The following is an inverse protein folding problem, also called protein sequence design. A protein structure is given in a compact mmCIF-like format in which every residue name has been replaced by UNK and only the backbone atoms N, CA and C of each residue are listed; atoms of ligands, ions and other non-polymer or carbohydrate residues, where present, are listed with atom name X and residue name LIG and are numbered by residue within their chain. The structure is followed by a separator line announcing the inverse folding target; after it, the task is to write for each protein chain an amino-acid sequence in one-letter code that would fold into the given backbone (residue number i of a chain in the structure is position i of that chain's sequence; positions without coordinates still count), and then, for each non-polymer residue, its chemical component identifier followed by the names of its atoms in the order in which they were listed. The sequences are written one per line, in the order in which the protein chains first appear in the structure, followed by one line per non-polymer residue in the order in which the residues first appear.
data_IF_435366908939
#
_entry.id   IF_435366908939
#
_cell.length_a   1.000
_cell.length_b   1.000
_cell.length_c   1.000
_cell.angle_alpha   90.00
_cell.angle_beta   90.00
_cell.angle_gamma   90.00
#
_symmetry.space_group_name_H-M   'P 1'
#
loop_
_entity.id
_entity.type
_entity.pdbx_description
1 polymer ?
#
# COMPACT_ATOMS: atom_id res chain seq x y z
N UNK A 1 5.80 -21.79 -1.68
CA UNK A 1 7.00 -20.52 -1.86
C UNK A 1 7.98 -21.06 -2.22
N UNK A 2 8.41 -20.25 -3.04
CA UNK A 2 10.07 -20.51 -3.31
C UNK A 2 10.84 -19.17 -2.74
N UNK A 3 12.03 -19.78 -2.23
CA UNK A 3 13.40 -19.06 -1.46
C UNK A 3 14.31 -18.99 -3.30
N UNK A 4 14.75 -17.77 -2.84
CA UNK A 4 16.21 -17.09 -3.92
C UNK A 4 17.33 -16.09 -3.14
N UNK A 5 18.22 -16.53 -3.19
CA UNK A 5 18.85 -15.27 -2.85
C UNK A 5 19.10 -14.14 -2.87
N UNK A 6 20.11 -13.53 -2.55
CA UNK A 6 20.59 -12.06 -3.28
C UNK A 6 20.72 -11.63 -4.73
N UNK A 7 21.19 -12.98 -5.18
CA UNK A 7 21.55 -12.40 -6.40
C UNK A 7 20.31 -12.94 -7.35
N UNK A 8 19.09 -13.36 -7.02
CA UNK A 8 17.85 -14.25 -7.61
C UNK A 8 17.80 -15.05 -8.20
N UNK A 9 19.01 -16.05 -7.66
CA UNK A 9 18.79 -17.77 -7.77
C UNK A 9 18.15 -18.43 -7.43
N UNK A 10 17.58 -18.97 -7.58
CA UNK A 10 16.48 -20.42 -6.94
C UNK A 10 17.28 -21.13 -5.87
N UNK A 11 17.02 -21.27 -4.67
CA UNK A 11 17.80 -22.12 -3.62
C UNK A 11 16.60 -23.25 -3.84
N UNK A 12 15.18 -23.28 -3.10
CA UNK A 12 14.59 -24.40 -3.32
C UNK A 12 13.17 -23.66 -3.26
N UNK A 13 12.19 -25.08 -3.28
CA UNK A 13 10.85 -24.93 -2.44
C UNK A 13 10.89 -25.04 -0.96
N UNK A 14 10.21 -23.98 -0.25
CA UNK A 14 10.65 -23.76 1.01
C UNK A 14 9.16 -25.20 1.23
N UNK A 15 9.43 -26.08 2.81
CA UNK A 15 8.66 -26.61 3.03
C UNK A 15 8.53 -26.76 4.50
N UNK A 16 8.06 -27.48 5.79
CA UNK A 16 7.68 -27.28 7.27
C UNK A 16 7.87 -25.83 7.63
N UNK A 17 7.15 -24.48 6.74
CA UNK A 17 6.69 -23.49 7.22
C UNK A 17 5.67 -23.43 7.87
N UNK A 18 5.22 -22.66 9.08
CA UNK A 18 3.86 -22.84 9.27
C UNK A 18 3.34 -20.78 9.69
N UNK A 19 2.26 -20.71 10.04
CA UNK A 19 1.47 -19.40 10.33
C UNK A 19 2.00 -18.14 9.19
N UNK A 20 1.63 -18.66 7.94
CA UNK A 20 2.26 -18.18 6.60
C UNK A 20 0.72 -16.96 6.75
N UNK A 21 1.29 -15.84 6.92
CA UNK A 21 -0.04 -14.98 6.43
C UNK A 21 0.67 -13.92 5.71
N UNK A 22 -0.52 -13.20 4.41
CA UNK A 22 -0.04 -12.24 3.71
C UNK A 22 -0.90 -10.77 4.31
N UNK A 23 -0.34 -9.81 4.80
CA UNK A 23 -1.12 -8.67 5.25
C UNK A 23 -1.25 -7.88 3.83
N UNK A 24 -2.55 -7.11 3.09
CA UNK A 24 -2.13 -6.46 2.01
C UNK A 24 -2.95 -4.92 2.77
N UNK A 25 -2.56 -3.63 2.37
CA UNK A 25 -2.76 -2.28 2.77
C UNK A 25 -3.23 -1.73 1.67
N UNK A 26 -4.81 -1.52 1.49
CA UNK A 26 -5.13 -0.95 0.04
C UNK A 26 -4.69 0.30 0.21
N UNK A 27 -4.90 0.83 1.26
CA UNK A 27 -4.29 2.63 1.19
C UNK A 27 -3.57 3.21 0.57
N UNK A 28 -2.23 2.20 0.93
CA UNK A 28 -0.77 2.46 0.16
C UNK A 28 -0.34 1.56 -0.85
N UNK A 29 -1.25 0.39 -1.37
CA UNK A 29 -1.01 -0.52 -1.93
C UNK A 29 0.34 -1.69 -1.29
N UNK A 30 1.01 -1.47 -0.42
CA UNK A 30 1.88 -2.56 0.51
C UNK A 30 1.34 -3.66 0.72
N UNK A 31 2.27 -4.49 0.73
CA UNK A 31 2.06 -6.09 1.13
C UNK A 31 3.02 -6.83 2.11
N UNK A 32 2.91 -6.92 2.96
CA UNK A 32 3.69 -7.84 4.02
C UNK A 32 3.61 -9.34 3.95
N UNK A 33 5.01 -10.30 4.03
CA UNK A 33 4.34 -11.51 4.29
C UNK A 33 5.34 -11.94 5.83
N UNK A 34 4.60 -12.50 6.43
CA UNK A 34 4.98 -13.53 7.75
C UNK A 34 4.98 -14.87 7.56
N UNK A 35 5.83 -15.60 8.05
CA UNK A 35 5.84 -16.73 8.27
C UNK A 35 7.04 -17.64 9.15
N UNK A 36 6.55 -18.67 10.03
CA UNK A 36 8.03 -19.28 10.95
C UNK A 36 8.46 -20.52 10.15
N UNK A 37 9.95 -20.73 10.39
CA UNK A 37 10.30 -22.32 10.03
C UNK A 37 11.08 -22.56 10.76
N UNK A 38 11.65 -24.00 11.12
CA UNK A 38 11.96 -24.57 11.91
C UNK A 38 13.61 -24.09 12.39
N UNK A 39 14.66 -24.09 12.72
CA UNK A 39 15.93 -23.73 13.19
C UNK A 39 16.31 -25.32 12.62
N UNK A 40 15.72 -26.33 12.60
CA UNK A 40 16.71 -27.27 12.21
C UNK A 40 15.95 -27.76 10.42
N UNK A 41 15.53 -26.69 10.05
CA UNK A 41 15.15 -26.48 8.26
C UNK A 41 16.63 -26.55 7.65
N UNK A 42 16.91 -27.38 6.54
CA UNK A 42 17.97 -27.62 6.09
C UNK A 42 18.33 -26.37 4.86
N UNK A 43 17.59 -25.69 4.92
CA UNK A 43 17.42 -24.41 4.33
C UNK A 43 17.43 -22.75 5.09
N UNK A 44 17.73 -23.57 6.84
CA UNK A 44 17.53 -22.25 7.44
C UNK A 44 18.50 -21.27 7.28
N UNK A 45 19.57 -21.98 6.93
CA UNK A 45 20.91 -20.51 6.74
C UNK A 45 20.86 -20.27 5.90
N UNK A 46 19.97 -20.55 4.76
CA UNK A 46 19.84 -19.76 3.25
C UNK A 46 18.79 -18.36 3.46
N UNK A 47 17.54 -18.66 4.74
CA UNK A 47 16.28 -17.68 5.07
C UNK A 47 16.77 -16.61 5.45
N UNK A 48 17.73 -15.49 4.89
CA UNK A 48 18.10 -14.32 5.54
C UNK A 48 17.93 -13.24 4.44
N UNK A 49 18.17 -12.27 5.52
CA UNK A 49 17.98 -10.56 4.69
C UNK A 49 18.27 -10.67 3.60
N UNK A 50 17.56 -9.54 2.72
CA UNK A 50 17.62 -8.90 1.30
C UNK A 50 17.84 -10.65 0.74
N UNK A 51 16.99 -11.77 0.83
CA UNK A 51 17.12 -12.73 -0.02
C UNK A 51 15.25 -12.47 -0.18
N UNK A 52 14.72 -13.69 -1.38
CA UNK A 52 13.58 -13.39 -1.65
C UNK A 52 12.90 -14.35 -1.53
N UNK A 53 11.16 -14.05 -1.09
CA UNK A 53 10.44 -15.27 -0.99
C UNK A 53 9.24 -14.95 -2.22
N UNK A 54 8.80 -15.79 -2.92
CA UNK A 54 7.98 -15.90 -4.23
C UNK A 54 6.91 -16.59 -4.15
N UNK A 55 5.57 -16.23 -3.87
CA UNK A 55 4.34 -16.76 -3.85
C UNK A 55 3.74 -16.87 -5.36
N UNK A 56 2.45 -17.89 -5.33
CA UNK A 56 2.09 -17.78 -7.07
C UNK A 56 1.33 -16.27 -7.09
N UNK A 57 1.24 -15.18 -6.26
CA UNK A 57 1.06 -14.19 -6.96
C UNK A 57 2.03 -12.95 -6.65
N UNK A 58 3.17 -12.99 -5.75
CA UNK A 58 3.35 -11.86 -5.37
C UNK A 58 5.32 -12.65 -5.04
N UNK A 59 6.45 -11.49 -5.00
CA UNK A 59 7.58 -11.41 -4.59
C UNK A 59 7.70 -11.04 -3.34
N UNK A 60 8.44 -10.66 -2.58
CA UNK A 60 8.73 -10.00 -1.59
C UNK A 60 10.37 -10.41 -1.07
N UNK A 61 10.81 -9.37 -0.45
CA UNK A 61 12.45 -9.26 -0.36
C UNK A 61 11.73 -9.43 1.83
N UNK A 62 13.09 -10.02 1.97
CA UNK A 62 13.18 -10.67 3.70
C UNK A 62 13.87 -9.40 3.76
N UNK A 63 13.04 -9.24 5.11
CA UNK A 63 13.37 -7.86 5.75
C UNK A 63 13.71 -7.93 6.92
N UNK A 64 13.66 -9.25 7.59
CA UNK A 64 13.81 -9.77 9.08
C UNK A 64 13.72 -11.24 9.37
N UNK A 65 14.12 -11.67 10.23
CA UNK A 65 14.85 -12.83 10.74
C UNK A 65 14.83 -12.95 12.23
N UNK A 66 13.86 -13.41 12.83
CA UNK A 66 14.04 -13.29 14.18
C UNK A 66 13.82 -14.67 14.97
N UNK A 67 14.73 -15.01 15.92
CA UNK A 67 15.09 -16.33 16.66
C UNK A 67 13.67 -15.91 17.55
N UNK A 68 12.69 -17.31 17.30
CA UNK A 68 11.44 -17.48 18.50
C UNK A 68 11.31 -19.16 18.68
N UNK A 69 11.59 -19.03 19.72
CA UNK A 69 11.77 -20.23 20.34
C UNK A 69 12.91 -21.59 19.65
N UNK A 70 12.33 -22.31 19.17
CA UNK A 70 12.84 -23.49 17.64
C UNK A 70 12.37 -22.79 16.69
N UNK A 71 12.00 -22.03 16.23
CA UNK A 71 11.48 -21.62 15.30
C UNK A 71 12.38 -20.44 14.91
N UNK A 72 12.22 -19.68 13.45
CA UNK A 72 12.35 -18.15 13.01
C UNK A 72 11.50 -17.52 12.52
N UNK A 73 10.83 -16.90 12.89
CA UNK A 73 9.61 -16.19 12.55
C UNK A 73 10.46 -15.22 10.85
N UNK A 74 10.06 -14.93 9.87
CA UNK A 74 10.42 -14.17 8.64
C UNK A 74 9.44 -13.28 8.53
N UNK A 75 9.79 -12.30 8.06
CA UNK A 75 8.65 -10.69 8.10
C UNK A 75 9.46 -9.91 6.29
N UNK A 76 8.42 -10.55 5.46
CA UNK A 76 8.98 -9.61 4.15
C UNK A 76 7.84 -8.46 3.91
N UNK A 77 8.61 -7.48 3.08
CA UNK A 77 7.59 -6.59 2.14
C UNK A 77 7.99 -6.99 0.84
N UNK A 78 6.73 -6.58 0.23
CA UNK A 78 6.61 -6.47 -1.54
C UNK A 78 7.57 -6.09 -2.10
N UNK A 79 8.11 -7.11 -3.14
CA UNK A 79 9.51 -6.66 -3.97
C UNK A 79 9.03 -5.32 -5.10
N UNK A 80 9.26 -4.23 -4.49
CA UNK A 80 9.41 -2.76 -5.22
C UNK A 80 10.98 -2.10 -5.53
N UNK A 81 11.63 -3.14 -5.16
CA UNK A 81 13.08 -2.28 -5.27
C UNK A 81 13.72 -1.49 -6.72
N UNK A 82 12.90 -2.00 -7.62
CA UNK A 82 13.23 -1.30 -8.89
C UNK A 82 12.30 0.43 -9.09
N UNK A 83 11.26 0.15 -8.35
CA UNK A 83 10.47 1.43 -7.88
C UNK A 83 11.56 2.34 -6.52
N UNK A 84 11.74 2.08 -5.52
CA UNK A 84 12.41 2.36 -4.71
C UNK A 84 14.51 3.08 -5.10
N UNK A 85 14.33 2.09 -6.03
CA UNK A 85 15.93 2.71 -7.05
C UNK A 85 16.02 3.82 -7.85
N UNK A 86 14.58 3.85 -8.71
CA UNK A 86 14.42 4.60 -9.23
C UNK A 86 14.56 6.13 -8.50
N UNK A 87 15.67 7.16 -8.70
CA UNK A 87 15.80 8.30 -7.82
C UNK A 87 15.55 9.62 -8.66
N UNK A 88 14.87 10.67 -8.14
CA UNK A 88 14.58 11.79 -8.64
C UNK A 88 15.30 12.96 -7.61
N UNK A 89 16.67 13.29 -7.40
CA UNK A 89 17.16 13.54 -6.63
C UNK A 89 16.91 15.25 -6.49
N UNK A 90 16.50 16.05 -7.27
CA UNK A 90 15.71 17.26 -7.39
C UNK A 90 14.52 17.54 -7.38
N UNK A 91 13.69 16.13 -6.99
CA UNK A 91 12.11 16.66 -6.65
C UNK A 91 11.49 15.75 -8.02
N UNK A 92 10.54 15.61 -7.93
CA UNK A 92 9.78 15.35 -9.09
C UNK A 92 8.34 16.20 -9.71
N UNK A 93 8.29 16.25 -10.52
CA UNK A 93 6.85 17.59 -10.85
C UNK A 93 6.21 16.84 -12.23
N UNK A 94 5.24 17.04 -12.20
CA UNK A 94 3.98 16.40 -13.23
C UNK A 94 3.07 17.91 -12.77
N UNK A 95 2.77 18.34 -14.15
CA UNK A 95 1.73 19.58 -14.28
C UNK A 95 0.16 18.99 -15.10
N UNK A 96 -0.83 18.96 -14.41
CA UNK A 96 -2.24 18.62 -15.20
C UNK A 96 -2.21 17.65 -16.01
N UNK A 97 -1.45 16.20 -15.48
CA UNK A 97 -1.48 15.01 -16.13
C UNK A 97 -2.73 14.18 -15.19
N UNK A 98 -2.84 13.39 -15.93
CA UNK A 98 -3.89 12.03 -15.79
C UNK A 98 -2.78 10.94 -14.29
N UNK A 99 -3.45 9.91 -13.86
CA UNK A 99 -2.17 9.12 -13.17
C UNK A 99 -1.70 8.67 -13.67
N UNK A 100 -1.78 7.82 -15.08
CA UNK A 100 -1.26 7.14 -15.99
C UNK A 100 -0.40 7.70 -16.26
N UNK A 101 -0.33 8.48 -17.00
CA UNK A 101 0.38 10.09 -17.57
C UNK A 101 1.58 9.76 -16.47
N UNK A 102 1.54 10.64 -15.50
CA UNK A 102 2.37 11.00 -14.21
C UNK A 102 2.71 9.27 -13.83
N UNK A 103 2.70 8.30 -13.71
CA UNK A 103 3.31 6.94 -12.88
C UNK A 103 3.83 6.54 -14.32
N UNK A 104 3.45 6.76 -15.80
CA UNK A 104 4.25 6.68 -16.86
C UNK A 104 5.35 7.00 -16.61
N UNK A 105 5.72 8.53 -16.23
CA UNK A 105 7.06 9.09 -16.48
C UNK A 105 7.55 8.61 -14.88
N UNK A 106 7.30 8.21 -14.02
CA UNK A 106 7.66 7.99 -12.93
C UNK A 106 8.51 7.15 -13.01
N UNK A 107 7.64 5.85 -13.41
CA UNK A 107 8.49 4.57 -13.33
C UNK A 107 9.15 3.75 -15.06
N UNK A 108 9.82 5.33 -15.70
CA UNK A 108 10.25 4.81 -16.80
C UNK A 108 11.75 4.34 -16.52
N UNK A 109 11.97 3.04 -17.69
CA UNK A 109 13.55 2.70 -17.35
C UNK A 109 13.59 2.08 -15.58
N UNK A 110 12.27 1.06 -15.19
CA UNK A 110 12.00 0.62 -13.89
C UNK A 110 11.90 -0.81 -14.95
N UNK A 111 11.23 -0.96 -15.61
CA UNK A 111 10.44 -2.08 -16.44
C UNK A 111 9.27 -2.56 -15.54
N UNK A 112 8.55 -1.93 -14.93
CA UNK A 112 7.26 -1.42 -14.31
C UNK A 112 6.08 -0.62 -15.36
N UNK A 113 5.48 -1.57 -15.27
CA UNK A 113 3.95 -0.32 -16.48
C UNK A 113 2.83 -0.48 -15.45
N UNK A 114 2.08 0.79 -16.23
CA UNK A 114 0.60 0.93 -15.87
C UNK A 114 -0.31 -0.25 -16.64
N UNK A 115 -0.55 -1.32 -16.01
CA UNK A 115 -1.77 -2.37 -16.91
C UNK A 115 -2.68 -2.34 -16.73
N UNK A 116 -3.51 -1.41 -15.99
CA UNK A 116 -4.75 -0.59 -15.95
C UNK A 116 -4.77 0.47 -15.10
N UNK A 117 -5.97 1.76 -15.79
CA UNK A 117 -5.91 2.87 -15.06
C UNK A 117 -7.48 3.17 -15.32
N UNK A 118 -8.31 3.05 -14.10
CA UNK A 118 -9.77 3.44 -14.05
C UNK A 118 -10.27 4.88 -13.93
N UNK A 119 -8.74 5.63 -13.44
CA UNK A 119 -8.89 7.01 -13.51
C UNK A 119 -8.55 8.16 -13.88
N UNK A 120 -9.27 9.01 -14.86
CA UNK A 120 -8.99 10.00 -15.84
C UNK A 120 -9.00 11.45 -14.92
N UNK A 121 -8.95 11.38 -13.91
CA UNK A 121 -8.72 12.89 -13.28
C UNK A 121 -7.28 13.40 -13.69
N UNK A 122 -6.97 14.64 -13.83
CA UNK A 122 -5.74 15.36 -13.80
C UNK A 122 -5.62 16.15 -13.08
N UNK A 123 -4.10 16.01 -12.50
CA UNK A 123 -3.84 16.78 -11.08
C UNK A 123 -2.67 16.57 -11.24
N UNK A 124 -1.85 17.99 -10.70
CA UNK A 124 -0.27 18.19 -10.22
C UNK A 124 0.20 17.58 -9.37
N UNK A 125 1.28 16.58 -9.40
CA UNK A 125 1.96 16.61 -8.89
C UNK A 125 3.63 17.06 -8.51
N UNK A 126 3.90 17.65 -7.16
CA UNK A 126 5.21 18.59 -7.04
C UNK A 126 5.46 17.71 -5.79
N UNK A 127 7.13 17.19 -6.04
CA UNK A 127 7.77 16.90 -4.49
C UNK A 127 9.19 17.52 -4.75
N UNK A 128 8.82 18.56 -4.54
CA UNK A 128 10.37 19.33 -3.97
C UNK A 128 11.54 18.81 -3.55
N UNK A 129 11.30 17.63 -2.66
CA UNK A 129 13.28 17.02 -1.97
C UNK A 129 13.20 15.51 -2.81
N UNK A 130 14.29 15.27 -2.85
CA UNK A 130 14.44 13.91 -3.16
C UNK A 130 13.71 12.78 -2.83
N UNK A 131 13.37 12.04 -3.97
CA UNK A 131 12.26 10.67 -4.34
C UNK A 131 12.34 10.13 -4.99
N UNK A 132 12.03 8.84 -4.77
CA UNK A 132 12.22 7.34 -5.45
C UNK A 132 10.45 7.64 -5.96
N UNK A 133 10.57 6.51 -7.61
CA UNK A 133 9.69 6.57 -7.82
C UNK A 133 8.66 5.98 -7.21
N UNK A 134 8.98 4.98 -6.61
CA UNK A 134 7.58 4.68 -5.06
C UNK A 134 7.19 5.91 -4.35
N UNK A 135 8.43 6.64 -3.93
CA UNK A 135 7.00 8.11 -3.45
C UNK A 135 6.58 8.38 -4.18
N UNK A 136 6.78 8.56 -5.51
CA UNK A 136 6.21 9.00 -6.26
C UNK A 136 4.58 8.49 -6.35
N UNK A 137 4.72 7.41 -6.84
CA UNK A 137 3.30 6.42 -6.46
C UNK A 137 2.53 6.61 -5.38
N UNK A 138 3.29 6.84 -4.50
CA UNK A 138 2.69 6.90 -2.83
C UNK A 138 1.89 8.55 -2.94
N UNK A 139 2.74 9.63 -4.01
CA UNK A 139 2.04 10.50 -3.42
C UNK A 139 0.76 10.73 -4.95
N UNK A 140 0.65 9.68 -5.79
CA UNK A 140 -0.52 9.60 -6.32
C UNK A 140 -1.35 8.99 -5.79
N UNK A 141 -1.11 8.39 -5.19
CA UNK A 141 -2.32 7.27 -4.58
C UNK A 141 -3.34 8.89 -3.65
N UNK A 142 -2.39 9.40 -3.06
CA UNK A 142 -3.33 10.36 -2.29
C UNK A 142 -3.44 11.48 -3.06
N UNK A 143 -2.87 12.24 -4.12
CA UNK A 143 -3.58 13.32 -5.02
C UNK A 143 -4.77 13.09 -5.58
N UNK A 144 -4.81 11.69 -6.43
CA UNK A 144 -5.30 11.42 -7.21
C UNK A 144 -7.04 11.04 -6.67
N UNK A 145 -6.47 10.47 -5.15
CA UNK A 145 -7.60 9.79 -4.33
C UNK A 145 -8.11 8.27 -4.88
N UNK A 146 -6.89 7.31 -4.96
CA UNK A 146 -7.30 6.18 -6.05
C UNK A 146 -6.81 5.25 -5.11
N UNK A 147 -6.84 4.01 -5.88
CA UNK A 147 -6.26 2.67 -5.04
C UNK A 147 -5.09 2.10 -6.07
N UNK A 148 -4.18 1.26 -5.25
CA UNK A 148 -3.58 1.00 -6.22
C UNK A 148 -2.85 -0.59 -6.12
N UNK A 149 -2.62 -1.78 -6.92
CA UNK A 149 -2.31 -2.53 -6.72
C UNK A 149 -1.27 -3.05 -7.67
N UNK A 150 -0.59 -3.54 -6.53
CA UNK A 150 1.38 -3.85 -7.75
C UNK A 150 1.41 -5.13 -7.54
N UNK A 151 1.78 -5.26 -8.76
CA UNK A 151 2.13 -7.01 -9.32
C UNK A 151 3.51 -6.57 -9.72
N UNK A 152 4.49 -7.75 -8.26
CA UNK A 152 5.74 -7.76 -8.31
C UNK A 152 6.13 -8.84 -9.50
N UNK A 153 5.27 -10.14 -9.72
CA UNK A 153 6.36 -10.92 -10.44
C UNK A 153 6.25 -10.33 -11.81
N UNK A 154 5.15 -9.36 -12.17
CA UNK A 154 4.67 -8.84 -13.59
C UNK A 154 5.43 -7.51 -13.48
N UNK A 155 5.50 -6.98 -12.74
CA UNK A 155 5.86 -5.86 -12.70
C UNK A 155 5.16 -4.66 -13.14
N UNK A 156 3.73 -4.76 -12.45
CA UNK A 156 2.49 -4.34 -13.29
C UNK A 156 1.63 -3.72 -12.21
N UNK A 157 1.55 -1.95 -12.43
CA UNK A 157 0.65 -1.45 -11.70
C UNK A 157 -0.89 -1.23 -12.00
N UNK A 158 -1.95 -1.54 -11.43
CA UNK A 158 -3.41 -1.53 -11.55
C UNK A 158 -3.52 0.07 -10.72
N UNK A 159 -4.44 0.75 -10.76
CA UNK A 159 -5.07 2.14 -10.47
C UNK A 159 -6.82 1.98 -10.93
N UNK A 160 -7.15 1.71 -9.67
CA UNK A 160 -8.83 1.80 -9.81
C UNK A 160 -9.09 3.10 -8.83
N UNK A 161 -10.13 3.59 -8.98
CA UNK A 161 -10.45 4.89 -8.34
C UNK A 161 -11.63 4.22 -7.27
N UNK A 162 -11.91 3.20 -6.91
CA UNK A 162 -12.34 1.84 -6.09
C UNK A 162 -12.17 0.44 -6.11
N UNK A 163 -11.14 0.18 -5.89
CA UNK A 163 -10.92 -1.50 -6.11
C UNK A 163 -11.78 -2.54 -5.59
N UNK A 164 -12.41 -3.54 -6.46
CA UNK A 164 -13.45 -4.54 -5.39
C UNK A 164 -14.46 -4.35 -6.42
N UNK A 165 -15.31 -5.42 -6.04
CA UNK A 165 -16.58 -5.56 -7.01
C UNK A 165 -17.25 -6.25 -6.25
N UNK A 166 -18.97 -5.52 -5.78
CA UNK A 166 -19.84 -6.44 -5.03
C UNK A 166 -19.89 -7.62 -5.78
N UNK A 167 -19.67 -8.37 -5.24
CA UNK A 167 -20.13 -10.28 -5.96
C UNK A 167 -20.97 -10.70 -5.30
N UNK A 168 -21.92 -9.73 -4.41
CA UNK A 168 -22.88 -10.20 -3.79
C UNK A 168 -22.49 -10.99 -2.54
N UNK A 169 -21.47 -11.05 -1.96
CA UNK A 169 -21.16 -11.59 -0.57
C UNK A 169 -21.61 -10.57 0.81
N UNK A 170 -21.88 -11.44 1.40
CA UNK A 170 -22.55 -11.13 2.50
C UNK A 170 -22.25 -11.83 3.92
N UNK A 171 -22.36 -11.11 5.21
CA UNK A 171 -22.18 -12.14 6.47
C UNK A 171 -23.12 -11.92 6.81
N UNK A 172 -23.85 -13.70 7.50
CA UNK A 172 -25.18 -13.83 8.14
C UNK A 172 -24.40 -14.22 9.85
N UNK A 173 -24.58 -13.54 10.63
CA UNK A 173 -24.83 -14.23 12.08
C UNK A 173 -25.38 -15.57 11.67
N UNK A 174 -24.43 -16.57 12.84
CA UNK A 174 -24.67 -18.01 12.81
C UNK A 174 -24.61 -18.75 11.35
N UNK A 175 -24.47 -18.33 10.08
CA UNK A 175 -23.81 -19.04 9.10
C UNK A 175 -22.76 -18.73 9.01
N UNK A 176 -22.09 -17.36 8.40
CA UNK A 176 -20.66 -17.70 8.19
C UNK A 176 -20.02 -16.30 8.35
N UNK A 177 -20.16 -15.87 9.87
CA UNK A 177 -20.26 -14.62 10.41
C UNK A 177 -20.14 -15.35 12.17
N UNK A 178 -18.96 -15.69 12.26
CA UNK A 178 -18.17 -16.42 13.50
C UNK A 178 -18.72 -15.16 14.51
N UNK A 179 -17.82 -14.15 14.32
CA UNK A 179 -17.85 -12.96 15.38
C UNK A 179 -18.19 -11.35 14.79
N UNK A 180 -18.49 -10.51 15.60
CA UNK A 180 -18.64 -9.34 14.60
C UNK A 180 -18.19 -8.57 16.03
N UNK A 181 -17.34 -7.85 15.95
CA UNK A 181 -16.30 -7.02 17.23
C UNK A 181 -16.59 -5.36 16.42
N UNK A 182 -17.43 -4.56 16.92
CA UNK A 182 -17.58 -3.09 16.51
C UNK A 182 -16.87 -2.28 17.78
N UNK A 183 -16.04 -1.47 17.29
CA UNK A 183 -15.30 -0.66 18.15
C UNK A 183 -15.64 0.97 17.38
N UNK A 184 -15.85 1.73 17.86
CA UNK A 184 -16.42 3.38 17.94
C UNK A 184 -15.06 4.36 18.79
N UNK A 185 -15.24 5.38 18.15
CA UNK A 185 -15.06 6.45 19.63
C UNK A 185 -15.09 8.00 19.15
N UNK A 186 -15.25 8.64 19.91
CA UNK A 186 -15.20 10.22 19.19
C UNK A 186 -14.33 10.87 19.77
N UNK A 187 -13.04 10.38 19.81
CA UNK A 187 -11.76 11.29 20.43
C UNK A 187 -11.61 12.68 19.63
N UNK A 188 -11.50 12.34 18.58
CA UNK A 188 -11.46 13.06 17.37
C UNK A 188 -12.54 13.57 16.38
N UNK A 189 -13.70 13.45 16.98
CA UNK A 189 -14.84 13.98 16.29
C UNK A 189 -15.15 15.05 16.21
N UNK A 190 -15.44 16.25 15.11
CA UNK A 190 -15.63 17.00 14.66
C UNK A 190 -16.72 17.28 13.89
N UNK A 191 -18.06 18.03 14.40
CA UNK A 191 -18.93 18.72 13.68
C UNK A 191 -19.18 19.84 12.74
N UNK A 192 -18.24 20.25 12.93
CA UNK A 192 -18.73 21.94 12.37
C UNK A 192 -16.88 21.94 11.53
N UNK A 193 -16.56 22.23 10.57
CA UNK A 193 -14.88 22.64 9.70
C UNK A 193 -15.32 23.81 9.24
N UNK A 194 -14.08 24.56 10.07
CA UNK A 194 -13.62 25.98 9.22
C UNK A 194 -12.22 25.89 8.12
N UNK A 195 -12.67 25.37 7.23
CA UNK A 195 -11.43 25.03 6.24
C UNK A 195 -10.69 26.27 6.05
N UNK A 196 -9.38 26.62 5.73
CA UNK A 196 -8.66 27.70 5.82
C UNK A 196 -7.82 27.51 4.64
N UNK A 197 -7.32 28.19 3.78
CA UNK A 197 -6.55 27.69 2.65
C UNK A 197 -5.44 29.16 2.71
N UNK A 198 -4.67 28.78 1.56
CA UNK A 198 -3.27 29.50 1.32
C UNK A 198 -3.74 30.99 1.63
N UNK A 199 -2.81 31.47 2.44
CA UNK A 199 -2.82 33.04 2.51
C UNK A 199 -4.11 33.36 3.43
N UNK A 200 -4.36 32.54 4.05
CA UNK A 200 -5.31 32.90 5.16
C UNK A 200 -6.93 33.11 4.60
N UNK A 201 -6.67 32.60 3.21
CA UNK A 201 -8.49 32.11 2.05
C UNK A 201 -9.38 31.25 3.20
N UNK A 202 -11.05 32.00 3.11
CA UNK A 202 -11.76 31.10 4.21
C UNK A 202 -13.06 30.82 3.09
N UNK A 203 -13.15 29.88 3.62
CA UNK A 203 -14.84 29.88 3.03
C UNK A 203 -16.02 30.94 3.43
N UNK A 204 -16.63 31.47 2.48
CA UNK A 204 -17.64 32.14 2.39
C UNK A 204 -18.56 31.16 1.60
N UNK A 205 -19.82 30.70 2.82
CA UNK A 205 -21.22 30.24 1.96
C UNK A 205 -22.63 30.84 2.91
N UNK A 206 -23.15 31.80 1.87
CA UNK A 206 -24.46 32.26 2.95
C UNK A 206 -23.44 32.83 3.87
N UNK A 207 -22.61 33.73 4.36
CA UNK A 207 -22.05 34.73 5.04
C UNK A 207 -20.90 33.30 6.62
N UNK A 208 -21.33 32.50 6.28
CA UNK A 208 -21.20 31.21 6.60
C UNK A 208 -19.20 31.39 6.12
N UNK A 209 -18.43 31.15 7.53
CA UNK A 209 -16.84 30.64 7.20
C UNK A 209 -16.73 28.84 7.59
N UNK A 210 -17.81 28.25 7.89
CA UNK A 210 -17.53 26.88 8.07
C UNK A 210 -18.83 25.75 7.57
N UNK A 211 -18.50 24.68 7.24
CA UNK A 211 -19.48 23.27 7.16
C UNK A 211 -19.63 22.99 8.18
N UNK A 212 -20.83 22.32 8.59
CA UNK A 212 -21.61 21.39 9.61
C UNK A 212 -22.06 20.44 9.35
N UNK A 213 -21.79 18.92 10.02
CA UNK A 213 -22.44 17.66 9.16
C UNK A 213 -23.22 17.48 11.13
N UNK A 214 -24.42 17.38 11.35
CA UNK A 214 -24.62 16.84 12.50
C UNK A 214 -25.36 15.72 12.71
N UNK A 215 -25.55 14.75 11.65
CA UNK A 215 -25.06 13.17 11.60
C UNK A 215 -25.40 12.66 13.10
N UNK A 216 -24.40 12.71 13.15
CA UNK A 216 -24.35 11.77 14.82
C UNK A 216 -23.87 12.30 16.00
N UNK A 217 -24.69 13.62 15.72
CA UNK A 217 -24.47 14.35 17.20
C UNK A 217 -24.61 16.26 17.05
N UNK A 218 -26.04 16.26 17.69
CA UNK A 218 -26.01 17.76 17.94
C UNK A 218 -25.54 18.61 18.21
N UNK A 219 -24.55 18.13 19.17
CA UNK A 219 -23.61 19.44 19.70
C UNK A 219 -22.15 19.74 18.76
N UNK A 220 -22.36 21.03 18.72
CA UNK A 220 -21.17 21.63 17.86
C UNK A 220 -19.86 21.24 18.40
N UNK A 221 -19.02 20.64 17.34
CA UNK A 221 -17.60 20.63 18.41
C UNK A 221 -16.72 21.07 16.79
N UNK A 222 -15.49 21.87 17.02
CA UNK A 222 -14.82 22.17 16.16
C UNK A 222 -13.20 21.67 15.95
#
# INVERSE_FOLDING_TARGET
MDLYNDSHEKVCILSGIKETCITSTLKTGDKEITFEFRKTNRYAADIKEEGYIRTDTDEFVIKQVEPSGEWYKCTGTLNVEELEGKQYPQGFETVEKTVDECLTEAIDGTGWKVIRCDVSKKRTIRIEQNCSAWDVAQQAITTYRCEMVFDSLNKGISVYEKCGEDRGAYFIERLNLKRLQVQSNSYDFATRLIPIGKDGLMLNIDGKNYVENHQYSKKVKT
#
